data_IF_562902456495
#
_entry.id   IF_562902456495
#
_cell.length_a   1.000
_cell.length_b   1.000
_cell.length_c   1.000
_cell.angle_alpha   90.00
_cell.angle_beta   90.00
_cell.angle_gamma   90.00
#
_symmetry.space_group_name_H-M   'P 1'
#
loop_
_entity.id
_entity.type
_entity.pdbx_description
1 polymer ?
#
# COMPACT_ATOMS: atom_id res chain seq x y z
N UNK A 1 -52.67 65.21 -74.92
CA UNK A 1 -53.75 65.81 -74.02
C UNK A 1 -54.00 64.53 -72.93
N UNK A 2 -53.59 65.61 -71.70
CA UNK A 2 -53.93 65.18 -70.46
C UNK A 2 -53.15 63.42 -69.87
N UNK A 3 -52.01 63.81 -69.22
CA UNK A 3 -51.25 64.05 -68.20
C UNK A 3 -52.39 63.23 -66.90
N UNK A 4 -52.17 62.20 -66.12
CA UNK A 4 -52.52 62.12 -64.83
C UNK A 4 -51.13 60.95 -63.80
N UNK A 5 -50.45 62.00 -62.78
CA UNK A 5 -49.58 61.38 -62.42
C UNK A 5 -49.78 60.05 -61.41
N UNK A 6 -49.32 59.08 -60.94
CA UNK A 6 -49.64 58.48 -60.16
C UNK A 6 -48.06 58.29 -59.06
N UNK A 7 -48.84 58.97 -57.98
CA UNK A 7 -47.43 58.86 -57.06
C UNK A 7 -47.07 57.73 -56.31
N UNK A 8 -46.54 57.04 -56.59
CA UNK A 8 -45.91 55.67 -56.01
C UNK A 8 -45.27 55.76 -54.61
N UNK A 9 -45.78 55.55 -53.38
CA UNK A 9 -45.47 55.88 -51.71
C UNK A 9 -44.74 54.89 -51.65
N UNK A 10 -43.07 54.38 -52.02
CA UNK A 10 -42.16 53.51 -51.49
C UNK A 10 -42.13 53.27 -49.91
N UNK A 11 -43.17 52.43 -49.35
CA UNK A 11 -42.65 51.90 -48.12
C UNK A 11 -41.57 51.29 -47.65
N UNK A 12 -40.10 51.76 -47.42
CA UNK A 12 -38.51 51.71 -47.08
C UNK A 12 -39.02 50.94 -45.33
N UNK A 13 -39.40 49.61 -45.21
CA UNK A 13 -39.17 48.72 -44.22
C UNK A 13 -37.79 48.31 -43.66
N UNK A 14 -37.53 49.28 -42.56
CA UNK A 14 -36.19 49.16 -41.93
C UNK A 14 -36.00 48.17 -41.30
N UNK A 15 -34.92 46.69 -41.94
CA UNK A 15 -34.83 45.68 -41.39
C UNK A 15 -33.88 45.75 -40.19
N UNK A 16 -33.94 46.12 -38.82
CA UNK A 16 -32.78 46.36 -38.09
C UNK A 16 -32.31 44.94 -37.78
N UNK A 17 -30.77 43.98 -38.01
CA UNK A 17 -30.57 42.97 -37.76
C UNK A 17 -29.82 43.58 -36.50
N UNK A 18 -30.51 43.14 -35.48
CA UNK A 18 -29.80 42.93 -34.34
C UNK A 18 -28.71 41.76 -33.98
N UNK A 19 -27.09 42.26 -34.02
CA UNK A 19 -26.19 41.31 -34.29
C UNK A 19 -26.34 41.45 -32.86
N UNK A 20 -26.03 40.05 -32.39
CA UNK A 20 -25.83 39.36 -31.07
C UNK A 20 -24.51 39.16 -30.92
N UNK A 21 -23.96 39.76 -30.16
CA UNK A 21 -21.88 39.28 -30.17
C UNK A 21 -22.20 38.41 -29.10
N UNK A 22 -21.90 37.35 -29.60
CA UNK A 22 -21.89 36.36 -28.43
C UNK A 22 -20.08 36.40 -28.14
N UNK A 23 -20.37 37.10 -26.60
CA UNK A 23 -18.74 36.65 -25.99
C UNK A 23 -18.45 35.87 -26.03
N UNK A 24 -17.91 35.05 -26.46
CA UNK A 24 -17.24 33.70 -26.58
C UNK A 24 -16.24 34.08 -25.52
N UNK A 25 -16.35 33.54 -24.00
CA UNK A 25 -15.45 33.44 -22.51
C UNK A 25 -14.42 32.38 -22.99
N UNK A 26 -13.12 32.77 -23.16
CA UNK A 26 -12.44 31.46 -23.49
C UNK A 26 -12.36 30.72 -21.82
N UNK A 27 -12.18 29.56 -22.16
CA UNK A 27 -12.13 28.55 -20.61
C UNK A 27 -10.96 28.39 -20.62
N UNK A 28 -10.03 29.18 -20.30
CA UNK A 28 -8.46 28.65 -20.03
C UNK A 28 -8.02 27.55 -18.94
N UNK A 29 -8.09 26.18 -19.39
CA UNK A 29 -8.07 24.79 -18.40
C UNK A 29 -6.57 24.92 -18.15
N UNK A 30 -5.81 24.89 -17.00
CA UNK A 30 -4.48 24.86 -16.74
C UNK A 30 -4.10 23.13 -16.43
N UNK A 31 -3.24 22.63 -16.99
CA UNK A 31 -2.89 21.11 -16.37
C UNK A 31 -1.83 20.96 -15.58
N UNK A 32 -1.68 20.83 -14.69
CA UNK A 32 -0.42 20.58 -13.53
C UNK A 32 -0.26 19.49 -13.53
N UNK A 33 1.05 18.91 -13.51
CA UNK A 33 1.25 17.36 -12.71
C UNK A 33 2.76 17.46 -12.66
N UNK A 34 3.40 16.35 -11.72
CA UNK A 34 5.11 15.91 -12.01
C UNK A 34 4.74 14.49 -12.22
N UNK A 35 5.55 14.47 -13.07
CA UNK A 35 6.28 13.50 -13.56
C UNK A 35 7.52 12.70 -12.46
N UNK A 36 6.65 11.47 -11.48
CA UNK A 36 8.03 10.94 -10.77
C UNK A 36 8.57 10.13 -11.06
N UNK A 37 10.19 9.69 -11.14
CA UNK A 37 10.56 8.38 -11.44
C UNK A 37 10.69 8.07 -9.69
N UNK A 38 10.02 6.95 -9.68
CA UNK A 38 9.85 5.98 -8.68
C UNK A 38 11.59 5.55 -8.17
N UNK A 39 11.67 6.06 -6.85
CA UNK A 39 13.10 6.12 -6.22
C UNK A 39 13.69 4.40 -5.97
N UNK A 40 12.36 3.39 -5.71
CA UNK A 40 13.12 2.20 -5.93
C UNK A 40 12.19 1.61 -5.79
N UNK A 41 12.19 0.78 -7.19
CA UNK A 41 11.39 -0.51 -6.80
C UNK A 41 11.58 -1.43 -6.44
N UNK A 42 10.30 -2.28 -5.68
CA UNK A 42 10.35 -3.41 -4.95
C UNK A 42 10.69 -5.01 -6.00
N UNK A 43 11.26 -5.42 -6.41
CA UNK A 43 11.37 -6.68 -6.77
C UNK A 43 11.15 -7.61 -5.92
N UNK A 44 9.75 -8.35 -6.09
CA UNK A 44 9.47 -9.37 -5.61
C UNK A 44 9.21 -10.18 -6.71
N UNK A 45 10.04 -11.28 -6.34
CA UNK A 45 9.85 -12.22 -7.31
C UNK A 45 8.90 -12.90 -7.37
N UNK A 46 8.22 -12.96 -6.37
CA UNK A 46 7.02 -13.85 -6.32
C UNK A 46 6.21 -13.05 -5.57
N UNK A 47 4.84 -12.54 -5.58
CA UNK A 47 4.01 -11.89 -5.20
C UNK A 47 3.61 -12.21 -3.55
N UNK A 48 3.89 -13.45 -3.82
CA UNK A 48 3.61 -14.49 -2.23
C UNK A 48 4.73 -15.21 -1.88
N UNK A 49 5.08 -14.95 -0.44
CA UNK A 49 6.28 -16.29 0.36
C UNK A 49 5.96 -17.02 1.11
N UNK A 50 6.13 -18.03 1.15
CA UNK A 50 5.28 -19.06 2.35
C UNK A 50 6.52 -19.25 3.35
N UNK A 51 6.43 -19.33 4.33
CA UNK A 51 7.35 -19.15 5.53
C UNK A 51 6.90 -20.55 6.65
N UNK A 52 8.01 -21.57 6.30
CA UNK A 52 7.07 -22.96 7.07
C UNK A 52 7.84 -22.51 8.28
N UNK A 53 7.03 -22.63 9.55
CA UNK A 53 7.49 -22.45 10.64
C UNK A 53 7.82 -23.61 11.73
N UNK A 54 7.31 -24.77 10.77
CA UNK A 54 7.72 -26.34 11.38
C UNK A 54 6.48 -27.24 12.64
N UNK A 55 7.00 -27.85 12.65
CA UNK A 55 6.11 -28.86 13.81
C UNK A 55 6.24 -29.07 14.66
N UNK A 56 5.82 -28.27 15.70
CA UNK A 56 5.86 -28.66 17.22
C UNK A 56 4.59 -29.33 18.17
N UNK A 57 5.25 -30.11 18.92
CA UNK A 57 4.41 -30.87 19.75
C UNK A 57 3.97 -29.73 21.06
N UNK A 58 2.92 -30.01 21.30
CA UNK A 58 2.22 -28.67 22.29
C UNK A 58 2.78 -28.96 23.77
N UNK A 59 3.80 -30.05 24.54
CA UNK A 59 4.68 -30.14 25.52
C UNK A 59 5.79 -29.26 25.35
N UNK A 60 6.45 -29.25 24.12
CA UNK A 60 7.48 -28.73 23.68
C UNK A 60 7.13 -27.35 23.90
N UNK A 61 6.18 -26.83 22.92
CA UNK A 61 5.95 -24.91 22.69
C UNK A 61 5.33 -24.58 24.45
N UNK A 62 4.81 -25.64 25.13
CA UNK A 62 4.25 -25.07 26.51
C UNK A 62 5.45 -24.73 27.35
N UNK A 63 6.87 -25.35 27.19
CA UNK A 63 7.92 -25.07 27.63
C UNK A 63 8.89 -24.15 27.39
N UNK A 64 8.88 -23.66 26.28
CA UNK A 64 9.83 -22.94 25.65
C UNK A 64 9.11 -21.94 25.13
N UNK A 65 7.65 -21.84 25.50
CA UNK A 65 7.10 -20.29 24.92
C UNK A 65 7.26 -19.74 23.67
N UNK A 66 8.46 -19.78 23.18
CA UNK A 66 8.56 -18.92 22.33
C UNK A 66 9.36 -20.11 21.52
N UNK A 67 8.94 -20.40 19.83
CA UNK A 67 9.84 -21.35 18.85
C UNK A 67 11.02 -20.69 18.44
N UNK A 68 11.86 -21.05 17.97
CA UNK A 68 13.14 -20.57 17.12
C UNK A 68 12.50 -19.75 16.28
N UNK A 69 12.93 -18.61 15.85
CA UNK A 69 12.72 -18.02 14.72
C UNK A 69 13.53 -19.10 13.39
N UNK A 70 12.07 -18.97 12.41
CA UNK A 70 12.46 -19.57 10.81
C UNK A 70 12.93 -17.70 10.28
N UNK A 71 14.26 -18.23 9.62
CA UNK A 71 14.60 -17.01 8.36
C UNK A 71 13.48 -16.72 7.52
N UNK A 72 13.54 -15.48 6.90
CA UNK A 72 12.45 -15.27 6.07
C UNK A 72 13.31 -13.37 5.32
N UNK A 73 13.08 -13.24 3.68
CA UNK A 73 13.88 -12.50 3.50
C UNK A 73 12.78 -11.36 2.50
N UNK A 74 13.44 -10.07 2.53
CA UNK A 74 12.51 -9.08 1.70
C UNK A 74 13.64 -8.42 0.91
N UNK A 75 13.85 -8.81 -0.35
CA UNK A 75 14.51 -8.66 -1.35
C UNK A 75 13.97 -7.20 -2.25
N UNK A 76 14.85 -6.33 -2.15
CA UNK A 76 14.60 -4.75 -2.34
C UNK A 76 15.70 -4.67 -3.18
N UNK A 77 15.33 -4.12 -4.89
CA UNK A 77 16.45 -3.20 -5.69
C UNK A 77 16.32 -1.84 -5.46
N UNK A 78 17.33 -1.25 -4.67
CA UNK A 78 17.26 -0.08 -4.37
C UNK A 78 17.81 1.03 -6.08
N UNK A 79 16.93 1.92 -6.19
CA UNK A 79 17.24 3.23 -7.52
C UNK A 79 18.40 4.15 -6.37
N UNK A 80 19.31 4.92 -7.77
CA UNK A 80 20.19 5.29 -7.80
C UNK A 80 20.23 6.97 -6.69
N UNK A 81 18.72 7.48 -6.33
CA UNK A 81 17.90 8.60 -6.19
C UNK A 81 17.58 8.39 -4.22
N UNK A 82 17.24 7.18 -4.16
CA UNK A 82 16.47 6.99 -2.90
C UNK A 82 17.80 7.00 -1.62
N UNK A 83 17.30 7.53 -0.70
CA UNK A 83 18.54 7.57 0.58
C UNK A 83 17.83 6.26 1.68
N UNK A 84 16.40 6.57 1.76
CA UNK A 84 15.92 5.31 2.30
C UNK A 84 14.89 4.90 2.28
N UNK A 85 14.17 3.75 2.38
CA UNK A 85 13.27 2.97 2.23
C UNK A 85 12.14 3.19 3.66
N UNK A 86 10.57 3.31 3.95
CA UNK A 86 10.35 2.36 4.82
C UNK A 86 9.27 1.41 4.79
N UNK A 87 9.70 0.35 5.84
CA UNK A 87 8.45 -0.58 5.45
C UNK A 87 7.62 -0.94 6.73
N UNK A 88 6.42 -1.11 6.95
CA UNK A 88 5.49 -1.45 7.93
C UNK A 88 4.98 -2.66 7.13
N UNK A 89 4.51 -3.53 8.68
CA UNK A 89 4.09 -5.29 8.21
C UNK A 89 2.66 -4.90 9.12
N UNK A 90 2.02 -5.00 8.42
CA UNK A 90 0.23 -5.13 8.58
C UNK A 90 -0.42 -6.35 8.19
N UNK A 91 -1.15 -6.98 9.15
CA UNK A 91 -2.02 -8.09 9.49
C UNK A 91 -3.03 -7.73 10.17
N UNK A 92 -3.96 -9.03 10.61
CA UNK A 92 -4.54 -9.34 11.72
C UNK A 92 -3.77 -9.26 13.21
N UNK A 93 -4.19 -8.71 14.29
CA UNK A 93 -3.24 -8.73 15.50
C UNK A 93 -4.02 -9.86 16.00
N UNK A 94 -3.35 -11.05 16.93
CA UNK A 94 -3.56 -11.91 17.67
C UNK A 94 -4.42 -11.01 19.03
N UNK A 95 -5.22 -11.70 19.49
CA UNK A 95 -6.18 -11.00 21.13
C UNK A 95 -5.35 -11.25 21.74
N UNK A 96 -4.75 -10.28 22.69
CA UNK A 96 -4.17 -10.73 23.87
C UNK A 96 -2.44 -10.41 23.48
N UNK A 97 -2.09 -10.08 22.61
CA UNK A 97 -0.60 -9.95 22.35
C UNK A 97 -0.56 -9.22 20.96
N UNK A 98 -0.49 -7.64 21.44
CA UNK A 98 -0.68 -6.46 20.43
C UNK A 98 0.67 -6.74 19.42
N UNK A 99 1.01 -6.51 18.51
CA UNK A 99 2.06 -6.85 17.54
C UNK A 99 2.13 -7.90 16.84
N UNK A 100 1.65 -8.92 17.58
CA UNK A 100 1.77 -10.28 16.84
C UNK A 100 0.62 -10.45 16.08
N UNK A 101 0.57 -11.50 14.74
CA UNK A 101 -0.51 -11.85 13.90
C UNK A 101 -1.03 -12.64 14.93
N UNK A 102 -2.39 -13.11 14.70
CA UNK A 102 -3.49 -14.24 14.75
C UNK A 102 -2.68 -15.06 13.56
N UNK A 103 -3.18 -16.22 14.31
CA UNK A 103 -3.73 -17.41 13.54
C UNK A 103 -4.92 -17.68 12.99
N UNK A 104 -5.10 -18.58 11.65
CA UNK A 104 -6.19 -19.14 11.21
C UNK A 104 -6.18 -20.48 11.29
N UNK A 105 -7.31 -21.46 11.13
CA UNK A 105 -7.29 -22.70 11.50
C UNK A 105 -7.71 -23.48 13.02
N UNK A 106 -7.42 -24.23 12.98
CA UNK A 106 -7.46 -25.56 13.94
C UNK A 106 -6.35 -25.80 15.30
N UNK A 107 -5.82 -24.88 14.95
CA UNK A 107 -4.84 -24.34 16.33
C UNK A 107 -5.52 -23.46 17.14
N UNK A 108 -5.13 -22.73 18.34
CA UNK A 108 -5.44 -21.68 19.18
C UNK A 108 -4.27 -21.87 20.29
N UNK A 109 -4.17 -20.81 20.94
CA UNK A 109 -3.54 -20.42 21.89
C UNK A 109 -2.30 -19.91 21.61
N UNK A 110 -1.82 -19.76 20.05
CA UNK A 110 -0.84 -19.38 20.26
C UNK A 110 -1.08 -18.01 18.67
N UNK A 111 0.04 -17.41 18.60
CA UNK A 111 0.56 -16.07 17.61
C UNK A 111 1.79 -16.04 16.96
N UNK A 112 1.64 -15.18 15.63
CA UNK A 112 3.41 -15.38 15.03
C UNK A 112 3.37 -14.07 15.49
N UNK A 113 4.61 -13.91 15.57
CA UNK A 113 5.44 -12.37 16.17
C UNK A 113 6.70 -12.81 14.76
N UNK A 114 7.07 -11.63 14.63
CA UNK A 114 7.82 -11.33 13.35
C UNK A 114 9.01 -10.44 14.32
N UNK A 115 10.39 -10.76 14.59
CA UNK A 115 11.54 -10.34 14.26
C UNK A 115 12.67 -9.74 13.52
N UNK A 116 13.19 -8.92 13.39
CA UNK A 116 14.85 -8.32 13.08
C UNK A 116 15.98 -9.31 13.57
N UNK A 117 16.99 -9.46 12.26
CA UNK A 117 18.41 -10.03 12.72
C UNK A 117 18.95 -10.13 14.07
N UNK A 118 18.73 -8.66 14.60
CA UNK A 118 19.25 -8.65 16.25
C UNK A 118 18.20 -9.56 17.00
N UNK A 119 17.12 -9.80 16.84
CA UNK A 119 15.90 -11.06 17.63
C UNK A 119 15.02 -9.53 18.23
N UNK A 120 15.31 -8.45 17.92
CA UNK A 120 13.88 -7.26 18.36
C UNK A 120 13.06 -7.70 17.35
N UNK A 121 11.94 -7.72 18.30
CA UNK A 121 10.68 -8.08 17.83
C UNK A 121 10.03 -6.60 16.91
N UNK A 122 9.65 -6.75 16.14
CA UNK A 122 9.02 -6.30 15.15
C UNK A 122 7.52 -5.93 15.51
N UNK A 123 6.67 -5.22 15.94
CA UNK A 123 5.25 -4.93 16.03
C UNK A 123 4.64 -4.50 14.46
N UNK A 124 3.48 -5.58 14.35
CA UNK A 124 2.76 -5.33 12.91
C UNK A 124 1.96 -4.46 13.17
N UNK A 125 1.36 -3.65 12.70
CA UNK A 125 0.41 -2.71 12.62
C UNK A 125 0.63 -1.25 13.19
N UNK A 126 2.61 -1.39 13.57
CA UNK A 126 2.92 -0.23 14.79
C UNK A 126 4.05 0.03 14.42
N UNK A 127 4.99 -0.67 14.18
CA UNK A 127 6.66 -0.07 13.73
C UNK A 127 7.22 -0.21 12.66
N UNK A 128 7.61 1.22 12.00
CA UNK A 128 7.98 1.83 10.76
C UNK A 128 9.54 1.10 10.81
N UNK A 129 9.62 0.73 9.99
CA UNK A 129 11.47 -0.02 9.98
C UNK A 129 11.97 0.86 8.71
N UNK A 130 13.12 1.57 8.95
CA UNK A 130 13.67 2.19 8.10
C UNK A 130 14.96 1.62 7.94
N UNK A 131 15.50 1.71 6.45
CA UNK A 131 16.59 1.37 5.54
C UNK A 131 17.12 2.12 4.79
N UNK A 132 18.71 2.18 4.98
CA UNK A 132 19.09 2.90 4.22
C UNK A 132 19.82 2.04 2.79
N UNK A 133 19.42 2.78 1.79
CA UNK A 133 19.46 1.98 0.15
C UNK A 133 20.35 3.02 -0.53
N UNK A 134 21.20 3.31 0.00
CA UNK A 134 22.36 4.17 -1.01
C UNK A 134 22.60 3.33 -2.19
N UNK A 135 22.10 3.36 -3.12
CA UNK A 135 23.73 3.09 -4.17
C UNK A 135 23.68 2.03 -5.48
N UNK A 136 22.03 1.95 -5.81
CA UNK A 136 21.63 1.16 -6.90
C UNK A 136 21.45 -0.48 -6.58
N UNK A 137 22.03 -1.14 -5.31
CA UNK A 137 22.33 -2.36 -5.49
C UNK A 137 21.26 -3.12 -5.16
N UNK A 138 21.22 -4.70 -5.39
CA UNK A 138 19.84 -5.53 -4.36
C UNK A 138 19.97 -5.57 -3.20
N UNK A 139 19.68 -5.09 -2.18
CA UNK A 139 19.59 -5.39 -0.44
C UNK A 139 18.60 -6.03 -0.45
N UNK A 140 19.25 -7.32 0.30
CA UNK A 140 18.43 -8.54 1.29
C UNK A 140 18.01 -7.88 2.55
N UNK A 141 17.10 -8.06 2.87
CA UNK A 141 16.23 -7.37 4.67
C UNK A 141 16.00 -8.95 5.02
N UNK A 142 17.11 -9.32 6.13
CA UNK A 142 16.50 -10.58 6.58
C UNK A 142 15.53 -10.22 7.91
N UNK A 143 14.75 -11.32 8.48
CA UNK A 143 13.83 -11.44 8.88
C UNK A 143 13.39 -12.68 9.72
N UNK A 144 12.76 -12.92 10.89
CA UNK A 144 12.71 -14.09 11.38
C UNK A 144 11.04 -14.25 11.97
N UNK A 145 10.43 -15.35 11.32
CA UNK A 145 9.03 -15.46 11.98
C UNK A 145 9.09 -16.93 13.36
N UNK A 146 8.35 -16.57 14.26
CA UNK A 146 8.24 -17.54 15.45
C UNK A 146 7.16 -17.83 16.01
N UNK A 147 6.76 -18.90 16.66
CA UNK A 147 5.48 -18.94 17.40
C UNK A 147 5.59 -18.59 18.83
N UNK A 148 4.77 -17.97 18.98
CA UNK A 148 4.57 -17.19 21.01
C UNK A 148 3.07 -17.61 21.37
N UNK A 149 3.31 -18.61 22.43
CA UNK A 149 2.26 -19.25 23.26
C UNK A 149 1.32 -17.72 23.99
N UNK A 150 0.43 -17.68 24.00
CA UNK A 150 -0.62 -16.70 24.45
C UNK A 150 -0.90 -17.70 26.01
N UNK A 151 -0.43 -16.53 26.90
CA UNK A 151 -0.51 -16.82 28.16
C UNK A 151 -2.18 -17.07 28.78
N UNK A 152 -2.29 -18.36 29.33
CA UNK A 152 -4.24 -17.91 29.88
C UNK A 152 -4.93 -18.15 28.69
N UNK A 153 -4.27 -18.57 27.57
CA UNK A 153 -5.25 -19.31 26.87
C UNK A 153 -4.93 -21.16 26.65
N UNK A 154 -5.97 -21.59 25.92
CA UNK A 154 -5.62 -22.95 26.06
C UNK A 154 -5.07 -23.14 24.56
N UNK A 155 -3.91 -24.17 25.14
CA UNK A 155 -3.51 -24.28 23.36
C UNK A 155 -3.88 -25.66 22.90
N UNK A 156 -4.69 -25.23 21.48
CA UNK A 156 -5.10 -26.60 21.12
C UNK A 156 -4.15 -27.17 19.50
N UNK A 157 -3.45 -28.19 19.30
CA UNK A 157 -3.24 -28.89 18.40
C UNK A 157 -3.96 -28.71 17.39
N UNK A 158 -2.99 -28.21 15.89
CA UNK A 158 -3.85 -28.46 14.75
C UNK A 158 -3.06 -27.43 13.74
N UNK A 159 -3.63 -27.49 12.58
CA UNK A 159 -2.99 -26.99 11.47
C UNK A 159 -3.42 -25.31 11.86
N UNK A 160 -2.47 -24.29 11.46
CA UNK A 160 -2.55 -23.22 10.83
C UNK A 160 -1.82 -22.20 9.80
N UNK A 161 -2.87 -21.01 9.38
CA UNK A 161 -1.76 -20.47 8.36
C UNK A 161 -2.47 -18.93 9.22
N UNK A 162 -1.20 -17.70 8.57
CA UNK A 162 -1.73 -16.78 8.90
C UNK A 162 -1.07 -15.47 7.53
N UNK A 163 -1.44 -14.46 6.99
CA UNK A 163 -1.22 -13.64 6.16
C UNK A 163 -0.58 -12.55 6.56
N UNK A 164 0.80 -11.79 6.59
CA UNK A 164 0.90 -10.53 7.02
C UNK A 164 1.37 -9.92 5.41
N UNK A 165 0.71 -8.68 5.30
CA UNK A 165 1.43 -7.91 4.39
C UNK A 165 2.48 -7.01 4.41
N UNK A 166 3.01 -6.34 4.09
CA UNK A 166 4.42 -5.34 3.88
C UNK A 166 4.08 -4.14 3.13
N UNK A 167 4.12 -2.95 3.81
CA UNK A 167 3.84 -1.47 2.70
C UNK A 167 5.21 -1.07 2.39
N UNK A 168 5.03 -1.14 1.62
CA UNK A 168 6.66 -0.03 1.42
C UNK A 168 6.19 1.68 1.11
N UNK A 169 7.01 2.85 2.14
CA UNK A 169 6.94 3.92 1.63
C UNK A 169 8.22 4.79 1.20
N UNK A 170 8.20 5.42 0.26
CA UNK A 170 9.57 5.94 0.13
C UNK A 170 8.92 7.22 0.28
N UNK A 171 10.12 8.47 1.08
CA UNK A 171 9.92 9.89 1.15
C UNK A 171 9.76 10.36 -0.20
#
# INVERSE_FOLDING_TARGET
>A
MKTSSLRALTFFTGLYVCSLSSLAEDLKINFSGALVVPTCELVIEKSEQTVNLGDYNKKDLSRMEKTPGKAFYIDIVTCATANKVSFVFTGQEAAGLSGMLAIEGDTSGVAIGIENESGKQIKINGDTLQYDVTGGEHKRLPFKAYLQLLKGQDLQAGRFNSVVNFEVAYP
#
